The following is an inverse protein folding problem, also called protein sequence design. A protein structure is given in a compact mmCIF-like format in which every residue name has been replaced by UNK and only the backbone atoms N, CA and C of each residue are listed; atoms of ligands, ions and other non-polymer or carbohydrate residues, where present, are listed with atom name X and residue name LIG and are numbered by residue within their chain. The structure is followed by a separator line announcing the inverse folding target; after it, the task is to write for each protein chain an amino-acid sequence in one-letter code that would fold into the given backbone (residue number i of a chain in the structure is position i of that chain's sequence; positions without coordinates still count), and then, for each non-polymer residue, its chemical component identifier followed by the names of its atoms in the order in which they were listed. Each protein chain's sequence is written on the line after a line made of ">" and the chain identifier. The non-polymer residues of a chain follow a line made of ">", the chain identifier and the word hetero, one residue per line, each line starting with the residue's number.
data_IF_651554597107
#
_entry.id   IF_651554597107
#
_cell.length_a   1.000
_cell.length_b   1.000
_cell.length_c   1.000
_cell.angle_alpha   90.00
_cell.angle_beta   90.00
_cell.angle_gamma   90.00
#
_symmetry.space_group_name_H-M   'P 1'
#
loop_
_entity.id
_entity.type
_entity.pdbx_description
1 polymer ?
#
# COMPACT_ATOMS: atom_id res chain seq x y z
N UNK A 1 -3.73 15.53 -9.57
CA UNK A 1 -3.45 13.95 -9.98
C UNK A 1 -2.04 14.63 -10.97
N UNK A 2 -0.93 14.64 -10.70
CA UNK A 2 -0.12 14.51 -12.11
C UNK A 2 -0.41 13.05 -12.89
N UNK A 3 -0.34 13.25 -14.08
CA UNK A 3 -0.31 11.84 -14.93
C UNK A 3 0.98 11.23 -14.82
N UNK A 4 0.36 9.69 -14.74
CA UNK A 4 1.88 8.81 -14.93
C UNK A 4 1.96 8.62 -15.87
N UNK A 5 3.38 8.48 -16.39
CA UNK A 5 4.02 7.86 -17.40
C UNK A 5 3.71 6.25 -17.50
N UNK A 6 3.71 6.06 -19.20
CA UNK A 6 4.16 4.67 -19.01
C UNK A 6 4.47 3.29 -18.15
N UNK A 7 5.50 3.91 -18.24
CA UNK A 7 6.48 2.73 -17.18
C UNK A 7 6.06 2.66 -15.24
N UNK A 8 5.40 3.82 -14.59
CA UNK A 8 5.11 4.19 -13.75
C UNK A 8 3.57 3.19 -13.63
N UNK A 9 2.75 3.83 -15.01
CA UNK A 9 1.51 3.17 -15.02
C UNK A 9 1.50 1.66 -15.12
N UNK A 10 2.79 1.14 -15.18
CA UNK A 10 2.70 -0.10 -15.57
C UNK A 10 3.36 -0.81 -13.75
N UNK A 11 4.37 -0.81 -13.40
CA UNK A 11 4.56 -0.95 -11.99
C UNK A 11 3.39 -0.63 -11.30
N UNK A 12 2.56 0.52 -10.96
CA UNK A 12 1.48 0.62 -10.33
C UNK A 12 0.53 -0.37 -10.70
N UNK A 13 0.06 -0.78 -11.90
CA UNK A 13 -0.56 -2.18 -12.03
C UNK A 13 0.37 -3.52 -11.53
N UNK A 14 1.03 -3.78 -11.49
CA UNK A 14 1.74 -5.02 -11.28
C UNK A 14 1.73 -4.69 -9.59
N UNK A 15 2.38 -3.98 -8.87
CA UNK A 15 2.20 -3.73 -7.50
C UNK A 15 0.58 -3.67 -6.92
N UNK A 16 -0.74 -3.16 -7.89
CA UNK A 16 -2.45 -3.27 -7.44
C UNK A 16 -2.30 -4.61 -7.53
N UNK A 17 -1.75 -5.57 -8.87
CA UNK A 17 -2.26 -6.69 -8.71
C UNK A 17 -1.79 -8.07 -7.33
N UNK A 18 -0.35 -7.51 -7.09
CA UNK A 18 -0.02 -8.19 -6.01
C UNK A 18 -1.09 -7.82 -4.60
N UNK A 19 -1.19 -6.32 -4.37
CA UNK A 19 -2.16 -5.94 -3.42
C UNK A 19 -3.44 -6.94 -3.62
N UNK A 20 -4.20 -7.01 -4.76
CA UNK A 20 -5.22 -7.56 -5.45
C UNK A 20 -5.54 -8.80 -4.95
N UNK A 21 -4.33 -9.73 -5.51
CA UNK A 21 -4.11 -11.28 -5.11
C UNK A 21 -4.15 -11.35 -3.37
N UNK A 22 -3.83 -10.58 -2.58
CA UNK A 22 -4.08 -10.94 -1.38
C UNK A 22 -5.02 -10.97 -0.83
N UNK A 23 -6.17 -9.54 -1.48
CA UNK A 23 -7.25 -9.55 -0.79
C UNK A 23 -8.15 -10.46 -1.27
N UNK A 24 -8.15 -11.26 -2.59
CA UNK A 24 -8.96 -12.53 -2.56
C UNK A 24 -8.52 -13.48 -1.67
N UNK A 25 -7.37 -13.89 -0.77
CA UNK A 25 -7.50 -14.63 0.18
C UNK A 25 -7.65 -14.09 1.78
N UNK A 26 -8.18 -12.48 1.73
CA UNK A 26 -8.60 -12.36 2.60
C UNK A 26 -9.92 -11.66 2.71
N UNK A 27 -10.74 -11.77 2.97
CA UNK A 27 -12.34 -11.56 2.58
C UNK A 27 -12.36 -9.92 3.93
N UNK A 28 -13.43 -9.27 3.63
CA UNK A 28 -13.63 -8.28 4.04
C UNK A 28 -12.39 -6.51 4.05
N UNK A 29 -11.70 -6.84 3.08
CA UNK A 29 -10.86 -5.87 2.60
C UNK A 29 -11.68 -4.97 1.60
N UNK A 30 -11.82 -3.94 1.53
CA UNK A 30 -11.87 -3.15 0.46
C UNK A 30 -10.09 -2.76 -0.44
N UNK A 31 -10.15 -3.21 -1.80
CA UNK A 31 -8.70 -2.53 -2.15
C UNK A 31 -9.52 -1.71 -3.70
N UNK A 32 -9.75 -0.12 -4.00
CA UNK A 32 -9.44 0.27 -4.88
C UNK A 32 -8.31 0.72 -5.52
N UNK A 33 -8.37 0.97 -6.75
CA UNK A 33 -7.10 2.29 -7.30
C UNK A 33 -7.83 3.09 -7.50
N UNK A 34 -7.26 4.04 -7.96
CA UNK A 34 -7.35 5.84 -8.39
C UNK A 34 -9.13 6.47 -7.40
N UNK A 35 -9.18 5.65 -6.17
CA UNK A 35 -10.21 6.35 -5.35
C UNK A 35 -10.14 7.32 -4.40
N UNK A 36 -11.08 8.15 -4.77
CA UNK A 36 -11.55 9.33 -3.27
C UNK A 36 -10.84 9.05 -2.09
N UNK A 37 -10.03 9.49 -1.46
CA UNK A 37 -9.92 9.52 0.05
C UNK A 37 -10.34 10.77 0.50
N UNK A 38 -11.26 11.25 1.09
CA UNK A 38 -11.59 12.48 1.98
C UNK A 38 -11.11 12.02 3.52
N UNK A 39 -9.88 12.70 3.55
CA UNK A 39 -8.94 12.67 5.12
C UNK A 39 -10.27 13.78 5.79
N UNK A 40 -9.87 14.96 5.55
CA UNK A 40 -11.32 15.58 6.34
C UNK A 40 -11.74 16.67 5.12
N UNK A 41 -12.72 17.49 5.89
CA UNK A 41 -13.61 18.38 5.10
C UNK A 41 -12.99 18.88 4.07
N UNK A 42 -12.01 19.39 4.04
CA UNK A 42 -11.10 20.37 3.48
C UNK A 42 -9.71 19.47 2.42
N UNK A 43 -9.50 18.05 2.95
CA UNK A 43 -8.64 17.83 2.48
C UNK A 43 -9.37 16.43 1.93
N UNK A 44 -8.55 16.02 0.59
CA UNK A 44 -8.74 14.94 -0.25
C UNK A 44 -7.21 14.26 -1.01
N UNK A 45 -7.39 13.52 -1.07
CA UNK A 45 -6.26 12.77 -1.92
C UNK A 45 -6.66 11.57 -2.94
N UNK A 46 -6.04 11.59 -4.22
CA UNK A 46 -6.33 9.90 -4.80
C UNK A 46 -5.37 9.05 -5.28
N UNK A 47 -4.61 8.40 -4.10
CA UNK A 47 -3.41 7.57 -4.19
C UNK A 47 -3.92 6.86 -5.34
N UNK A 48 -2.54 6.13 -5.89
CA UNK A 48 -2.80 4.77 -6.62
C UNK A 48 -3.57 3.88 -6.31
N UNK A 49 -3.42 3.49 -5.13
CA UNK A 49 -4.20 2.11 -4.56
C UNK A 49 -4.47 2.44 -3.12
N UNK A 50 -5.58 2.24 -2.63
CA UNK A 50 -5.98 2.18 -1.34
C UNK A 50 -6.93 1.10 -0.98
N UNK A 51 -6.00 0.72 0.73
CA UNK A 51 -7.21 -0.56 1.08
C UNK A 51 -7.23 -0.26 2.42
N UNK A 52 -8.78 -1.12 2.60
CA UNK A 52 -8.96 -0.44 3.94
C UNK A 52 -9.91 -1.85 4.47
N UNK A 53 -10.58 -2.13 5.48
CA UNK A 53 -11.11 -3.10 5.95
C UNK A 53 -12.34 -2.75 6.66
N UNK A 54 -13.13 -3.16 6.49
CA UNK A 54 -14.60 -2.70 6.55
C UNK A 54 -15.21 -3.55 7.89
N UNK A 55 -14.94 -3.52 9.13
CA UNK A 55 -14.98 -4.37 9.87
C UNK A 55 -14.46 -4.41 11.64
N UNK A 56 -14.47 -4.65 12.19
CA UNK A 56 -13.83 -4.72 13.53
C UNK A 56 -12.90 -3.34 13.93
N UNK A 57 -12.05 -3.56 14.79
CA UNK A 57 -11.47 -2.75 15.44
C UNK A 57 -10.33 -1.86 14.95
N UNK A 58 -9.89 -2.76 13.53
CA UNK A 58 -8.92 -2.02 13.00
C UNK A 58 -9.78 -1.10 11.91
N UNK A 59 -11.30 -0.59 11.52
CA UNK A 59 -11.72 0.35 10.79
C UNK A 59 -11.41 1.24 11.33
N UNK A 60 -11.31 2.48 10.57
CA UNK A 60 -10.69 3.48 10.59
C UNK A 60 -11.31 4.85 9.47
N UNK A 61 -11.91 3.81 8.50
CA UNK A 61 -12.17 4.58 7.17
C UNK A 61 -13.22 3.84 7.05
N UNK A 62 -14.31 4.52 6.32
CA UNK A 62 -15.94 4.21 5.69
C UNK A 62 -16.18 4.48 4.19
N UNK A 63 -16.53 4.00 3.69
CA UNK A 63 -17.25 4.30 2.40
C UNK A 63 -18.72 4.77 2.12
N UNK A 64 -18.69 6.29 2.27
CA UNK A 64 -20.19 6.98 1.63
C UNK A 64 -20.24 7.79 0.26
N UNK A 65 -20.82 7.30 -0.78
CA UNK A 65 -20.90 8.51 -1.83
C UNK A 65 -19.95 8.10 -2.54
N UNK A 66 -19.65 6.73 -2.86
CA UNK A 66 -18.56 6.22 -3.42
C UNK A 66 -17.11 7.05 -3.21
N UNK A 67 -17.05 7.67 -2.03
CA UNK A 67 -16.01 8.23 -1.29
C UNK A 67 -14.91 7.40 -0.67
N UNK A 68 -14.11 7.53 -0.04
CA UNK A 68 -13.43 6.88 1.18
C UNK A 68 -13.72 8.17 2.25
N UNK A 69 -13.87 7.74 3.49
CA UNK A 69 -14.20 8.82 4.41
C UNK A 69 -13.10 8.78 5.49
N UNK A 70 -12.44 9.14 5.78
CA UNK A 70 -11.00 8.45 7.05
C UNK A 70 -9.89 8.42 6.29
N UNK A 71 -8.90 7.86 7.40
CA UNK A 71 -7.54 7.21 7.13
C UNK A 71 -8.03 5.94 6.37
N UNK A 72 -7.13 5.74 5.28
CA UNK A 72 -7.28 3.80 4.86
C UNK A 72 -6.34 3.44 5.34
N UNK A 73 -6.45 1.92 5.87
CA UNK A 73 -5.42 1.53 6.46
C UNK A 73 -3.91 1.00 5.92
N UNK A 74 -4.14 1.22 4.69
CA UNK A 74 -2.92 1.06 3.49
C UNK A 74 -3.61 1.85 2.50
N UNK A 75 -2.05 2.58 2.25
CA UNK A 75 -2.37 3.66 0.59
C UNK A 75 -0.89 3.28 0.12
N UNK A 76 -0.98 2.97 -1.58
CA UNK A 76 0.49 2.91 -2.22
C UNK A 76 0.57 3.81 -3.61
N UNK A 77 1.42 4.30 -3.92
CA UNK A 77 1.67 5.39 -4.84
C UNK A 77 3.63 4.91 -5.56
N UNK A 78 3.16 5.33 -6.79
CA UNK A 78 4.07 4.98 -7.58
C UNK A 78 4.64 6.81 -8.29
N UNK A 79 6.10 7.15 -7.58
CA UNK A 79 6.49 8.03 -8.30
C UNK A 79 7.77 8.36 -9.04
N UNK A 80 8.34 9.44 -9.33
CA UNK A 80 9.77 9.37 -10.49
C UNK A 80 11.16 9.31 -9.27
N UNK A 81 10.98 9.80 -8.23
CA UNK A 81 12.19 9.79 -7.37
C UNK A 81 11.57 10.19 -5.87
N UNK A 82 12.79 9.76 -4.85
CA UNK A 82 12.22 10.38 -3.66
C UNK A 82 12.54 11.90 -3.29
N UNK A 83 12.89 12.10 -4.75
CA UNK A 83 12.70 13.68 -4.18
C UNK A 83 11.89 14.78 -4.80
N UNK A 84 10.68 14.14 -5.38
CA UNK A 84 9.41 14.33 -5.46
C UNK A 84 8.40 14.79 -4.40
N UNK A 85 7.99 16.08 -5.00
CA UNK A 85 7.69 17.53 -4.42
C UNK A 85 6.35 16.42 -3.77
N UNK A 86 5.31 16.27 -4.82
CA UNK A 86 4.23 15.52 -4.29
C UNK A 86 4.24 14.08 -3.19
N UNK A 87 5.20 13.42 -3.31
CA UNK A 87 5.44 12.21 -2.94
C UNK A 87 5.70 12.82 -1.07
N UNK A 88 6.62 13.95 -1.16
CA UNK A 88 6.92 14.19 0.05
C UNK A 88 5.97 14.37 0.53
N UNK A 89 4.69 15.89 0.01
CA UNK A 89 3.36 16.07 0.04
C UNK A 89 2.53 15.21 1.00
N UNK A 90 2.60 14.15 -0.30
CA UNK A 90 1.63 13.10 0.32
C UNK A 90 1.85 12.19 1.66
N UNK A 91 3.14 12.08 2.07
CA UNK A 91 3.81 11.36 2.50
C UNK A 91 3.47 11.92 3.98
N UNK A 92 3.70 12.91 4.06
CA UNK A 92 3.74 14.05 5.60
C UNK A 92 1.86 14.28 6.02
N UNK A 93 1.08 14.33 5.10
CA UNK A 93 -0.13 14.17 4.72
C UNK A 93 -0.83 13.29 5.67
N UNK A 94 -0.67 11.81 4.51
CA UNK A 94 -0.76 10.48 5.00
C UNK A 94 -0.57 9.91 6.40
N UNK A 95 0.53 10.70 6.74
CA UNK A 95 1.18 10.63 8.52
C UNK A 95 0.07 11.50 9.18
N UNK A 96 0.09 12.20 9.12
CA UNK A 96 -0.92 13.21 9.99
C UNK A 96 -2.44 12.71 9.83
N UNK A 97 -2.69 12.73 9.46
CA UNK A 97 -4.41 11.77 8.74
C UNK A 97 -4.15 10.34 9.50
N UNK A 98 -2.91 9.77 10.02
CA UNK A 98 -3.08 8.14 10.52
C UNK A 98 -3.66 7.24 9.58
N UNK A 99 -2.76 7.30 8.27
CA UNK A 99 -2.70 5.87 7.48
C UNK A 99 -1.73 5.29 8.33
N UNK A 100 -1.78 4.05 8.65
CA UNK A 100 -1.40 2.90 8.82
C UNK A 100 0.18 2.39 8.55
N UNK A 101 -0.70 2.71 7.12
CA UNK A 101 0.90 2.20 6.25
C UNK A 101 1.07 3.10 5.20
N UNK A 102 2.22 2.79 4.30
CA UNK A 102 2.15 4.03 2.96
C UNK A 102 3.21 3.51 2.27
N UNK A 103 2.92 2.87 1.10
CA UNK A 103 3.82 1.58 0.39
C UNK A 103 4.01 2.88 -1.13
N UNK A 104 5.73 3.11 -1.18
CA UNK A 104 5.70 4.21 -2.04
C UNK A 104 6.79 3.57 -3.47
N UNK A 105 6.48 3.10 -4.78
CA UNK A 105 7.75 2.85 -5.41
C UNK A 105 8.03 3.97 -6.62
N UNK A 106 9.28 3.70 -6.96
CA UNK A 106 9.88 4.81 -7.94
C UNK A 106 9.95 3.74 -8.95
N UNK A 107 9.89 4.07 -9.99
CA UNK A 107 10.12 3.81 -11.60
C UNK A 107 11.73 3.69 -11.73
N UNK A 108 12.82 3.03 -11.38
CA UNK A 108 13.69 2.95 -11.35
C UNK A 108 14.78 1.74 -11.69
N UNK A 109 16.07 1.55 -12.00
CA UNK A 109 16.33 -0.15 -12.29
C UNK A 109 17.12 -0.09 -11.06
N UNK A 110 17.30 -1.00 -10.09
CA UNK A 110 16.47 -1.51 -9.88
C UNK A 110 15.11 -0.79 -9.19
N UNK A 111 14.09 -0.93 -8.99
CA UNK A 111 12.75 -0.51 -8.60
C UNK A 111 13.35 -0.28 -7.28
N UNK A 112 12.90 1.61 -7.05
CA UNK A 112 13.02 1.73 -5.40
C UNK A 112 11.63 1.03 -5.04
N UNK A 113 11.80 1.60 -3.24
CA UNK A 113 10.57 0.97 -2.84
C UNK A 113 11.20 1.23 -1.64
N UNK A 114 9.78 2.23 -0.64
CA UNK A 114 9.91 2.69 0.63
C UNK A 114 8.60 1.92 1.32
N UNK A 115 8.80 1.82 2.30
CA UNK A 115 7.80 1.39 2.96
C UNK A 115 7.76 1.95 4.26
N UNK A 116 6.84 2.74 4.78
CA UNK A 116 6.08 3.72 5.58
C UNK A 116 5.57 2.77 6.50
N UNK A 117 5.75 3.06 8.31
CA UNK A 117 4.87 2.63 8.79
C UNK A 117 4.36 3.57 10.05
N UNK A 118 3.00 3.97 10.51
CA UNK A 118 2.59 5.21 11.20
C UNK A 118 3.12 4.15 12.40
N UNK A 119 4.09 4.82 13.18
CA UNK A 119 4.23 4.52 15.07
C UNK A 119 4.74 6.17 15.23
N UNK A 120 3.85 5.83 16.87
CA UNK A 120 3.65 7.24 17.94
C UNK A 120 3.75 8.16 17.50
N UNK A 121 2.79 8.70 15.85
CA UNK A 121 2.24 9.38 15.05
C UNK A 121 3.68 9.93 13.98
N UNK A 122 4.17 9.43 13.77
CA UNK A 122 5.38 9.23 12.79
C UNK A 122 5.49 8.22 11.87
N UNK A 123 5.81 8.51 10.39
CA UNK A 123 6.47 7.41 9.27
C UNK A 123 7.58 6.92 9.78
N UNK A 124 8.56 6.05 10.22
CA UNK A 124 9.03 4.84 10.44
C UNK A 124 9.17 4.07 8.76
N UNK A 125 10.21 3.99 8.30
CA UNK A 125 10.79 2.64 7.66
C UNK A 125 10.49 1.34 7.71
N UNK A 126 10.00 0.48 7.26
CA UNK A 126 10.18 -0.87 7.45
C UNK A 126 11.17 -1.31 6.96
N UNK A 127 11.85 -2.07 7.08
CA UNK A 127 13.33 -2.80 6.97
C UNK A 127 12.42 -3.98 6.62
N UNK A 128 12.73 -4.43 5.40
CA UNK A 128 13.03 -6.24 5.77
C UNK A 128 13.01 -7.31 6.36
N UNK A 129 12.35 -8.30 6.42
CA UNK A 129 13.06 -9.31 7.85
C UNK A 129 14.70 -10.04 7.25
N UNK A 130 15.30 -11.27 7.87
CA UNK A 130 16.17 -11.87 7.87
C UNK A 130 15.90 -12.68 6.50
N UNK A 131 14.81 -12.85 6.43
CA UNK A 131 14.23 -13.51 4.64
C UNK A 131 14.09 -12.72 3.48
N UNK A 132 14.36 -11.25 3.39
CA UNK A 132 14.11 -10.21 2.88
C UNK A 132 12.60 -9.62 2.69
N UNK A 133 12.22 -10.24 3.47
CA UNK A 133 10.71 -10.33 3.40
C UNK A 133 10.24 -8.45 4.31
N UNK A 134 9.05 -8.09 3.38
CA UNK A 134 8.60 -6.55 4.40
C UNK A 134 7.06 -7.55 4.76
N UNK A 135 6.62 -7.51 5.65
CA UNK A 135 5.42 -8.00 6.26
C UNK A 135 4.39 -7.04 6.78
N UNK A 136 3.40 -6.58 6.02
CA UNK A 136 2.54 -5.77 6.38
C UNK A 136 2.03 -5.95 7.92
N UNK A 137 1.75 -5.03 8.51
CA UNK A 137 1.21 -4.76 9.64
C UNK A 137 -0.76 -4.34 9.85
N UNK A 138 -0.60 -3.80 8.49
CA UNK A 138 -1.92 -2.87 8.13
C UNK A 138 -2.86 -3.81 7.42
N UNK A 139 -2.14 -4.68 6.32
CA UNK A 139 -2.91 -5.75 5.73
C UNK A 139 -2.13 -7.46 6.57
N UNK A 140 -2.37 -7.80 7.67
CA UNK A 140 -1.97 -9.02 8.01
C UNK A 140 -1.94 -10.33 6.81
N UNK A 141 -0.31 -10.96 7.06
CA UNK A 141 -0.13 -11.88 6.04
C UNK A 141 0.26 -11.38 4.85
N UNK A 142 -0.22 -10.11 4.28
CA UNK A 142 0.51 -9.46 2.96
C UNK A 142 2.05 -9.22 3.29
N UNK A 143 2.87 -10.37 2.48
CA UNK A 143 4.27 -10.53 2.73
C UNK A 143 4.96 -9.98 1.29
N UNK A 144 5.44 -8.95 1.28
CA UNK A 144 6.39 -8.65 -0.10
C UNK A 144 7.81 -8.96 0.29
N UNK A 145 8.69 -9.81 -1.18
CA UNK A 145 10.04 -9.97 -1.13
C UNK A 145 10.60 -8.80 -1.85
N UNK A 146 11.32 -7.95 -1.22
CA UNK A 146 12.09 -6.87 -1.33
C UNK A 146 12.53 -6.90 -2.94
N UNK A 147 13.95 -7.81 -3.03
CA UNK A 147 14.69 -8.14 -3.83
C UNK A 147 13.82 -8.19 -5.12
N UNK A 148 12.60 -9.48 -5.07
CA UNK A 148 12.05 -9.68 -5.87
C UNK A 148 10.79 -8.78 -6.85
N UNK A 149 10.37 -7.68 -5.79
CA UNK A 149 9.95 -6.60 -6.32
C UNK A 149 11.17 -5.65 -7.03
N UNK A 150 12.20 -6.02 -6.29
CA UNK A 150 12.98 -4.77 -6.99
C UNK A 150 13.48 -5.10 -8.77
N UNK A 151 13.36 -6.27 -8.80
CA UNK A 151 13.70 -7.28 -9.71
C UNK A 151 12.58 -7.51 -10.58
N UNK A 152 11.10 -6.81 -10.51
CA UNK A 152 9.99 -7.43 -11.20
C UNK A 152 9.88 -8.90 -11.48
N UNK A 153 10.61 -9.23 -10.58
CA UNK A 153 9.94 -10.61 -10.34
C UNK A 153 8.76 -11.20 -9.91
N UNK A 154 7.61 -10.56 -10.54
CA UNK A 154 6.24 -10.77 -10.00
C UNK A 154 5.89 -12.35 -10.06
N UNK A 155 6.42 -13.13 -10.60
CA UNK A 155 6.05 -14.44 -10.17
C UNK A 155 6.46 -14.78 -8.93
N UNK A 156 7.60 -14.85 -8.63
CA UNK A 156 8.50 -14.46 -6.66
C UNK A 156 7.33 -13.74 -5.68
N UNK A 157 6.97 -12.84 -5.96
CA UNK A 157 5.98 -11.81 -5.55
C UNK A 157 4.79 -12.39 -5.40
N UNK A 158 4.11 -13.08 -6.28
CA UNK A 158 2.91 -13.33 -5.99
C UNK A 158 3.16 -15.28 -5.34
N UNK A 159 4.06 -15.72 -5.44
CA UNK A 159 4.44 -16.99 -4.84
C UNK A 159 4.48 -16.35 -2.74
N UNK A 160 4.97 -15.29 -2.90
CA UNK A 160 5.55 -15.14 -1.26
C UNK A 160 3.89 -14.60 -0.95
N UNK A 161 3.43 -13.81 -1.24
CA UNK A 161 2.01 -13.46 -1.02
C UNK A 161 0.94 -15.04 -0.77
N UNK A 162 1.27 -15.68 -1.73
CA UNK A 162 0.34 -17.36 -1.20
C UNK A 162 0.72 -17.78 -0.28
N UNK A 163 1.98 -17.80 0.02
CA UNK A 163 2.29 -18.12 1.43
C UNK A 163 2.51 -18.15 2.20
N UNK A 164 2.32 -16.51 2.68
CA UNK A 164 1.81 -15.37 3.97
C UNK A 164 0.23 -15.77 4.02
N UNK A 165 -0.62 -15.68 2.73
CA UNK A 165 -1.96 -15.96 2.77
C UNK A 165 -2.32 -17.53 3.81
N UNK A 166 -1.34 -18.17 3.15
CA UNK A 166 -2.04 -19.70 3.41
C UNK A 166 -1.55 -20.17 4.87
N UNK A 167 -0.62 -19.59 5.45
CA UNK A 167 -0.47 -19.83 7.02
C UNK A 167 -1.54 -19.29 7.77
N UNK A 168 -2.27 -18.18 7.39
CA UNK A 168 -3.94 -17.76 7.99
C UNK A 168 -5.25 -19.12 8.15
N UNK A 169 -4.48 -20.30 7.25
CA UNK A 169 -5.59 -20.74 6.97
C UNK A 169 -5.56 -22.72 7.69
N UNK A 170 -4.26 -22.44 8.42
CA UNK A 170 -3.52 -23.08 9.15
C UNK A 170 -3.64 -22.94 10.83
N UNK A 171 -4.75 -21.90 11.35
CA UNK A 171 -5.24 -21.02 12.42
C UNK A 171 -6.15 -20.84 12.57
N UNK A 172 -7.32 -21.13 12.07
CA UNK A 172 -8.55 -21.42 11.88
C UNK A 172 -9.67 -22.41 11.92
#
# INVERSE_FOLDING_TARGET
>A
MAELGVHQSALQTDLALCVNRYRLFSPGWYVCVLAKVQLSPEESEVPGLVAMVNYGRKKQCEVRDEVFHGAPNFVLDVFYSEDDHDFLRRRDRFCNFGVHEYLVAFDAEPVGLLWHRLDAGCYRLVEPDEDGIIRSHALPNLWLPLKAVQDRDWWAVLGCIERGVSRRANFA
#
